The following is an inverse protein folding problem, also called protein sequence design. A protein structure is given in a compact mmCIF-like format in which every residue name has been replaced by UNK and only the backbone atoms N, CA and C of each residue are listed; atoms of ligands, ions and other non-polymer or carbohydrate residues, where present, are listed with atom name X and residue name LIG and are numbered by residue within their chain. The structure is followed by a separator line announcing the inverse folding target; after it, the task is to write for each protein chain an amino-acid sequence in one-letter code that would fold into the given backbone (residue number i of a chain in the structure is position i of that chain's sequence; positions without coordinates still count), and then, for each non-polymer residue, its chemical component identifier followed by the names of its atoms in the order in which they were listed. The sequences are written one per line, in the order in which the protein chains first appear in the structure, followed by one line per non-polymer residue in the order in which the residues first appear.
data_IF_795733820673
#
_entry.id   IF_795733820673
#
_cell.length_a   1.000
_cell.length_b   1.000
_cell.length_c   1.000
_cell.angle_alpha   90.00
_cell.angle_beta   90.00
_cell.angle_gamma   90.00
#
_symmetry.space_group_name_H-M   'P 1'
#
loop_
_entity.id
_entity.type
_entity.pdbx_description
1 polymer ?
#
# COMPACT_ATOMS: atom_id res chain seq x y z
N UNK A 1 11.24 -1.80 6.39
CA UNK A 1 11.87 -2.88 7.15
C UNK A 1 12.34 -3.94 6.02
N UNK A 2 13.57 -4.14 5.51
CA UNK A 2 13.35 -5.58 4.39
C UNK A 2 12.85 -6.65 5.14
N UNK A 3 11.85 -7.02 5.90
CA UNK A 3 11.33 -8.08 6.75
C UNK A 3 10.11 -7.93 6.74
N UNK A 4 9.36 -6.71 6.22
CA UNK A 4 8.22 -6.54 6.49
C UNK A 4 7.55 -7.08 5.27
N UNK A 5 6.01 -7.51 5.11
CA UNK A 5 5.24 -7.77 4.23
C UNK A 5 5.29 -6.90 3.11
N UNK A 6 5.51 -6.02 3.08
CA UNK A 6 5.71 -4.56 2.03
C UNK A 6 6.82 -4.62 1.37
N UNK A 7 8.01 -5.18 1.84
CA UNK A 7 9.12 -5.04 1.91
C UNK A 7 9.09 -5.69 0.25
N UNK A 8 9.86 -5.11 -0.72
CA UNK A 8 9.85 -5.64 -2.73
C UNK A 8 8.40 -5.57 -3.08
N UNK A 9 7.07 -5.04 -2.78
CA UNK A 9 5.98 -4.79 -2.65
C UNK A 9 5.47 -3.26 -3.08
N UNK A 10 6.17 -3.25 -1.77
CA UNK A 10 5.47 -1.24 -1.91
C UNK A 10 6.62 -0.78 -2.06
N UNK A 11 7.19 0.58 -3.01
CA UNK A 11 7.95 1.26 -3.03
C UNK A 11 8.15 2.37 -2.46
N UNK A 12 9.06 2.34 -1.73
CA UNK A 12 9.89 3.37 -0.79
C UNK A 12 9.84 4.82 -1.61
N UNK A 13 9.97 5.56 -0.55
CA UNK A 13 10.37 7.10 -0.92
C UNK A 13 11.55 7.91 -1.18
N UNK A 14 12.73 6.68 -1.37
CA UNK A 14 14.12 6.94 -1.80
C UNK A 14 14.19 6.08 -3.08
N UNK A 15 13.28 5.36 -3.76
CA UNK A 15 13.29 4.54 -4.91
C UNK A 15 13.37 5.59 -6.25
N UNK A 16 13.84 4.98 -7.54
CA UNK A 16 13.43 6.44 -8.57
C UNK A 16 12.37 6.22 -9.14
N UNK A 17 11.15 5.16 -8.85
CA UNK A 17 9.71 5.61 -9.14
C UNK A 17 8.76 6.40 -7.99
N UNK A 18 9.96 6.47 -6.81
CA UNK A 18 8.51 7.34 -5.96
C UNK A 18 7.91 6.17 -5.21
N UNK A 19 7.43 7.21 -4.00
CA UNK A 19 6.72 6.41 -2.88
C UNK A 19 5.11 5.65 -3.73
N UNK A 20 4.97 4.13 -3.27
CA UNK A 20 3.29 3.78 -2.97
C UNK A 20 2.84 4.88 -1.94
N UNK A 21 1.60 5.48 -2.63
CA UNK A 21 0.57 6.07 -1.41
C UNK A 21 -0.50 5.57 -1.47
N UNK A 22 -0.73 4.33 -0.50
CA UNK A 22 -1.77 3.77 -0.31
C UNK A 22 -3.32 4.67 0.26
N UNK A 23 -4.27 4.09 -0.66
CA UNK A 23 -5.46 5.09 -0.54
C UNK A 23 -6.93 3.98 -0.20
N UNK A 24 -6.23 2.85 0.39
CA UNK A 24 -7.19 1.91 0.66
C UNK A 24 -6.90 0.95 1.51
N UNK A 25 -7.47 0.22 2.55
CA UNK A 25 -7.03 -1.50 2.73
C UNK A 25 -8.09 -1.87 2.94
N UNK A 26 -8.22 -3.06 2.48
CA UNK A 26 -9.31 -4.09 2.17
C UNK A 26 -10.68 -3.28 1.47
N UNK A 27 -10.66 -2.78 0.92
CA UNK A 27 -11.86 -1.41 0.20
C UNK A 27 -11.96 -0.51 1.19
N UNK A 28 -11.47 -0.31 2.12
CA UNK A 28 -11.62 1.06 3.15
C UNK A 28 -10.84 2.07 2.95
N UNK A 29 -11.45 3.11 2.50
CA UNK A 29 -10.67 4.36 2.23
C UNK A 29 -10.26 4.87 3.41
N UNK A 30 -8.68 5.13 3.17
CA UNK A 30 -7.41 5.21 4.02
C UNK A 30 -6.73 6.17 3.64
N UNK A 31 -6.90 7.61 4.49
CA UNK A 31 -6.38 8.87 4.01
C UNK A 31 -5.33 9.39 5.19
N UNK A 32 -5.41 8.83 6.01
CA UNK A 32 -4.61 9.17 6.97
C UNK A 32 -3.53 7.88 8.16
N UNK A 33 -2.29 7.79 8.63
CA UNK A 33 -1.97 7.16 9.27
C UNK A 33 -2.97 6.41 10.56
N UNK A 34 -3.68 6.93 11.16
CA UNK A 34 -4.76 6.70 12.02
C UNK A 34 -6.01 5.79 11.37
N UNK A 35 -6.21 6.12 10.44
CA UNK A 35 -7.25 5.26 9.43
C UNK A 35 -6.53 3.75 9.00
N UNK A 36 -5.42 3.98 8.37
CA UNK A 36 -4.61 2.61 8.16
C UNK A 36 -4.56 1.66 9.60
N UNK A 37 -3.66 2.36 10.72
CA UNK A 37 -3.53 1.41 11.86
C UNK A 37 -5.09 0.76 12.35
N UNK A 38 -5.99 2.15 12.29
CA UNK A 38 -7.44 1.05 12.51
C UNK A 38 -7.79 0.04 11.23
N UNK A 39 -7.66 0.09 10.57
CA UNK A 39 -8.28 -0.52 9.59
C UNK A 39 -7.20 -2.04 9.26
N UNK A 40 -5.51 -2.24 9.57
CA UNK A 40 -5.17 -3.37 9.94
C UNK A 40 -5.47 -3.87 11.13
N UNK A 41 -6.11 -3.46 12.34
CA UNK A 41 -6.51 -4.16 13.76
C UNK A 41 -7.55 -5.05 13.80
N UNK A 42 -8.09 -4.92 12.70
CA UNK A 42 -9.03 -6.21 12.16
C UNK A 42 -8.41 -7.21 11.39
N UNK A 43 -7.22 -7.14 10.97
CA UNK A 43 -6.85 -8.26 9.77
C UNK A 43 -6.22 -9.30 11.08
N UNK A 44 -6.17 -10.63 11.12
CA UNK A 44 -5.41 -11.66 11.84
C UNK A 44 -4.08 -11.84 11.29
N UNK A 45 -3.18 -12.38 12.09
CA UNK A 45 -1.96 -13.43 11.69
C UNK A 45 -2.39 -13.92 10.25
N UNK A 46 -1.52 -13.75 9.42
CA UNK A 46 -2.03 -15.12 8.24
C UNK A 46 -2.98 -14.43 6.92
N UNK A 47 -3.63 -13.83 7.72
CA UNK A 47 -4.82 -13.42 6.41
C UNK A 47 -3.89 -12.63 5.32
N UNK A 48 -5.09 -12.31 4.23
CA UNK A 48 -4.30 -11.39 3.47
C UNK A 48 -5.06 -10.03 3.23
N UNK A 49 -4.14 -8.79 3.05
CA UNK A 49 -4.55 -7.77 3.25
C UNK A 49 -4.47 -7.24 1.43
N UNK A 50 -5.23 -6.58 1.37
CA UNK A 50 -5.25 -6.18 0.24
C UNK A 50 -5.23 -4.54 0.05
N UNK A 51 -4.16 -3.89 -0.30
CA UNK A 51 -3.80 -2.41 -0.61
C UNK A 51 -4.29 -2.07 -2.03
N UNK A 52 -4.94 -0.80 -1.92
CA UNK A 52 -4.78 0.12 -3.43
C UNK A 52 -3.83 1.00 -2.98
N UNK A 53 -3.71 1.02 -4.28
CA UNK A 53 -2.00 2.13 -3.83
C UNK A 53 -2.01 3.14 -5.49
N UNK A 54 -1.53 4.08 -5.12
CA UNK A 54 -1.45 5.23 -6.38
C UNK A 54 0.52 4.45 -6.51
N UNK A 55 0.81 4.35 -7.40
CA UNK A 55 2.73 4.33 -7.94
C UNK A 55 2.23 5.66 -9.09
N UNK A 56 3.41 5.73 -9.06
CA UNK A 56 4.21 7.23 -9.76
C UNK A 56 4.29 6.30 -11.29
N UNK A 57 3.67 7.00 -12.28
CA UNK A 57 3.89 6.28 -13.36
C UNK A 57 3.92 7.37 -15.13
N UNK A 58 4.79 7.51 -15.70
CA UNK A 58 5.38 8.76 -16.92
C UNK A 58 3.76 8.02 -17.60
N UNK A 59 3.05 7.05 -17.74
CA UNK A 59 2.28 6.69 -18.81
C UNK A 59 0.77 7.34 -18.27
N UNK A 60 0.72 7.46 -17.19
CA UNK A 60 -0.40 7.70 -16.39
C UNK A 60 -0.99 9.29 -16.56
N UNK A 61 -2.25 9.97 -17.41
CA UNK A 61 -2.50 11.36 -17.82
C UNK A 61 -2.18 12.31 -16.34
N UNK A 62 -1.98 11.82 -15.73
CA UNK A 62 -2.43 12.34 -13.89
C UNK A 62 -0.72 12.53 -13.58
N UNK A 63 0.25 11.89 -13.78
CA UNK A 63 1.72 10.84 -13.52
C UNK A 63 1.21 10.04 -12.30
N UNK A 64 -0.05 9.10 -12.20
CA UNK A 64 -0.31 8.43 -11.20
C UNK A 64 -1.18 7.32 -11.63
N UNK A 65 -0.54 5.93 -11.71
CA UNK A 65 -1.21 4.23 -11.48
C UNK A 65 -1.72 4.28 -10.59
N UNK A 66 -3.05 3.82 -10.61
CA UNK A 66 -3.77 2.52 -9.67
C UNK A 66 -3.15 0.91 -9.39
N UNK A 67 -2.88 0.79 -8.58
CA UNK A 67 -2.06 -0.53 -7.90
C UNK A 67 -3.00 -1.51 -7.37
N UNK A 68 -3.40 -2.43 -6.91
CA UNK A 68 -3.23 -3.88 -5.83
C UNK A 68 -2.32 -4.43 -5.94
N UNK A 69 -2.12 -4.11 -4.36
CA UNK A 69 -0.73 -5.05 -3.48
C UNK A 69 -1.60 -5.35 -2.84
N UNK A 70 -1.09 -7.16 -2.52
CA UNK A 70 -1.46 -8.11 -1.65
C UNK A 70 -0.39 -8.17 -0.96
N UNK A 71 -0.85 -8.43 0.47
CA UNK A 71 0.32 -8.64 1.76
C UNK A 71 0.08 -9.86 2.48
N UNK A 72 0.76 -10.45 2.89
CA UNK A 72 0.57 -11.50 3.85
C UNK A 72 0.55 -10.83 5.42
N UNK A 73 -0.48 -10.29 6.05
CA UNK A 73 -0.28 -10.33 7.75
C UNK A 73 0.90 -11.04 8.07
N UNK A 74 1.47 -10.51 9.40
CA UNK A 74 2.71 -11.37 10.03
C UNK A 74 1.93 -10.92 11.63
#
# INVERSE_FOLDING_TARGET
SPEGPGFQRLQASDEPGGPDIIIAVNGVPTRTRAAFREALKKVKPGEVVTLQVLSRSPDATDGWAGRIVRLRAR
#
